data_IF_329469862972
#
_entry.id   IF_329469862972
#
_cell.length_a   1.000
_cell.length_b   1.000
_cell.length_c   1.000
_cell.angle_alpha   90.00
_cell.angle_beta   90.00
_cell.angle_gamma   90.00
#
_symmetry.space_group_name_H-M   'P 1'
#
loop_
_entity.id
_entity.type
_entity.pdbx_description
1 polymer ?
#
# COMPACT_ATOMS: atom_id res chain seq x y z
N UNK A 1 11.95 -2.13 16.64
CA UNK A 1 12.37 -2.97 16.18
C UNK A 1 11.90 -3.23 15.14
N UNK A 2 12.91 -2.81 14.06
CA UNK A 2 12.25 -2.95 12.51
C UNK A 2 13.69 -3.06 11.68
N UNK A 3 13.38 -4.16 10.99
CA UNK A 3 14.77 -4.93 10.51
C UNK A 3 14.90 -6.72 10.26
N UNK A 4 14.52 -7.08 9.33
CA UNK A 4 15.15 -8.28 8.83
C UNK A 4 13.60 -9.30 8.93
N UNK A 5 12.59 -8.93 8.41
CA UNK A 5 10.97 -9.62 8.30
C UNK A 5 11.62 -10.83 6.81
N UNK A 6 12.26 -9.77 6.29
CA UNK A 6 12.49 -10.72 5.02
C UNK A 6 13.87 -11.61 5.23
N UNK A 7 13.96 -12.77 4.32
CA UNK A 7 14.82 -13.66 4.24
C UNK A 7 15.82 -13.26 3.90
N UNK A 8 17.15 -13.34 4.67
CA UNK A 8 18.58 -13.26 3.90
C UNK A 8 18.93 -13.27 2.55
N UNK A 9 18.49 -13.92 1.73
CA UNK A 9 18.74 -14.18 0.27
C UNK A 9 17.78 -13.23 -0.27
N UNK A 10 17.24 -12.16 0.10
CA UNK A 10 16.52 -10.94 -1.17
C UNK A 10 17.80 -9.62 -0.87
N UNK A 11 18.41 -9.96 0.23
CA UNK A 11 19.39 -9.25 0.20
C UNK A 11 20.75 -9.14 -0.82
N UNK A 12 20.56 -10.04 -1.72
CA UNK A 12 22.01 -10.52 -2.47
C UNK A 12 21.50 -9.50 -3.81
N UNK A 13 22.79 -8.58 -3.81
CA UNK A 13 22.82 -7.95 -5.32
C UNK A 13 23.92 -8.31 -6.10
N UNK A 14 23.61 -7.49 -6.95
CA UNK A 14 24.44 -7.73 -8.35
C UNK A 14 25.84 -6.87 -7.73
N UNK A 15 26.53 -6.46 -8.80
CA UNK A 15 27.75 -5.63 -9.02
C UNK A 15 27.66 -4.32 -8.74
N UNK A 16 25.87 -3.84 -9.84
CA UNK A 16 25.74 -2.59 -10.40
C UNK A 16 24.38 -2.30 -9.17
N UNK A 17 24.24 -2.98 -7.93
CA UNK A 17 23.65 -3.00 -7.11
C UNK A 17 22.01 -3.72 -7.10
N UNK A 18 21.24 -4.42 -8.21
CA UNK A 18 19.98 -4.95 -8.31
C UNK A 18 20.11 -6.45 -7.60
N UNK A 19 19.16 -6.25 -6.74
CA UNK A 19 18.83 -7.49 -6.28
C UNK A 19 17.92 -8.69 -6.84
N UNK A 20 18.66 -9.79 -7.97
CA UNK A 20 18.59 -10.35 -8.93
C UNK A 20 17.56 -11.34 -7.99
N UNK A 21 17.94 -11.65 -7.12
CA UNK A 21 16.74 -12.52 -6.29
C UNK A 21 14.74 -12.26 -6.40
N UNK A 22 15.14 -11.10 -6.00
CA UNK A 22 14.18 -10.18 -6.25
C UNK A 22 13.49 -10.53 -7.60
N UNK A 23 14.23 -10.20 -8.27
CA UNK A 23 13.32 -9.73 -10.28
C UNK A 23 13.38 -11.28 -10.51
N UNK A 24 14.11 -12.50 -9.82
CA UNK A 24 13.78 -13.35 -10.70
C UNK A 24 12.28 -14.04 -10.38
N UNK A 25 12.01 -14.08 -8.99
CA UNK A 25 11.22 -14.18 -7.99
C UNK A 25 9.82 -13.60 -8.73
N UNK A 26 9.65 -12.55 -9.05
CA UNK A 26 8.51 -11.31 -9.77
C UNK A 26 8.47 -11.85 -11.38
N UNK A 27 9.39 -12.48 -11.87
CA UNK A 27 9.51 -12.92 -13.25
C UNK A 27 8.89 -14.21 -13.61
N UNK A 28 9.36 -15.23 -12.41
CA UNK A 28 8.46 -16.28 -12.24
C UNK A 28 6.73 -16.41 -12.13
N UNK A 29 6.28 -15.34 -10.72
CA UNK A 29 5.03 -15.11 -11.39
C UNK A 29 4.23 -14.18 -12.18
N UNK A 30 4.86 -13.97 -13.46
CA UNK A 30 5.03 -13.16 -14.61
C UNK A 30 4.91 -14.06 -15.88
N UNK A 31 5.39 -15.07 -15.73
CA UNK A 31 4.89 -16.60 -16.14
C UNK A 31 3.57 -17.19 -16.07
N UNK A 32 2.71 -16.68 -15.32
CA UNK A 32 1.51 -17.70 -15.19
C UNK A 32 0.70 -16.65 -15.98
N UNK A 33 0.69 -15.51 -16.73
CA UNK A 33 0.19 -14.81 -17.69
C UNK A 33 0.24 -15.82 -18.96
N UNK A 34 0.64 -16.85 -18.86
CA UNK A 34 0.75 -17.73 -19.75
C UNK A 34 -0.21 -18.20 -19.90
N UNK A 35 -0.52 -18.91 -18.40
CA UNK A 35 -2.32 -19.73 -18.54
C UNK A 35 -3.24 -19.17 -19.48
N UNK A 36 -3.13 -18.05 -19.59
CA UNK A 36 -4.86 -17.96 -20.30
C UNK A 36 -4.21 -18.03 -21.85
N UNK A 37 -3.60 -18.89 -22.26
CA UNK A 37 -3.65 -19.47 -24.12
C UNK A 37 -3.77 -20.81 -23.98
N UNK A 38 -4.10 -21.65 -22.63
CA UNK A 38 -4.73 -22.54 -22.82
C UNK A 38 -6.22 -22.38 -22.68
N UNK A 39 -7.18 -24.16 -23.39
CA UNK A 39 -8.10 -23.48 -23.40
C UNK A 39 -9.21 -24.20 -21.69
N UNK A 40 -10.11 -22.96 -21.52
CA UNK A 40 -9.87 -22.96 -20.01
C UNK A 40 -9.13 -22.11 -19.01
N UNK A 41 -8.18 -21.81 -19.58
CA UNK A 41 -7.34 -20.92 -18.52
C UNK A 41 -7.57 -19.49 -18.15
N UNK A 42 -8.62 -18.77 -18.79
CA UNK A 42 -9.21 -17.50 -18.63
C UNK A 42 -9.69 -17.45 -17.23
N UNK A 43 -11.15 -18.51 -17.13
CA UNK A 43 -11.13 -18.42 -15.87
C UNK A 43 -10.31 -18.35 -14.39
N UNK A 44 -9.28 -19.37 -14.69
CA UNK A 44 -7.98 -19.39 -13.55
C UNK A 44 -7.26 -17.89 -13.78
N UNK A 45 -6.90 -17.45 -14.86
CA UNK A 45 -6.36 -16.10 -15.02
C UNK A 45 -7.13 -14.82 -14.27
N UNK A 46 -8.49 -15.14 -14.75
CA UNK A 46 -9.86 -14.29 -14.04
C UNK A 46 -8.87 -13.79 -12.26
N UNK A 47 -9.18 -15.26 -11.74
CA UNK A 47 -9.25 -15.40 -10.68
C UNK A 47 -7.90 -15.14 -9.82
N UNK A 48 -6.70 -14.81 -10.62
CA UNK A 48 -5.28 -14.36 -10.29
C UNK A 48 -5.43 -12.84 -10.39
N UNK A 49 -6.25 -12.21 -11.53
CA UNK A 49 -6.34 -10.75 -11.50
C UNK A 49 -7.34 -10.19 -10.62
N UNK A 50 -7.92 -10.70 -10.01
CA UNK A 50 -9.25 -10.64 -9.15
C UNK A 50 -8.45 -10.29 -7.42
N UNK A 51 -7.74 -11.34 -7.42
CA UNK A 51 -6.44 -11.65 -6.33
C UNK A 51 -5.72 -9.99 -6.36
N UNK A 52 -5.03 -10.00 -7.35
CA UNK A 52 -4.05 -8.76 -7.36
C UNK A 52 -4.68 -7.37 -7.13
N UNK A 53 -6.05 -7.57 -7.63
CA UNK A 53 -6.96 -5.81 -7.80
C UNK A 53 -7.03 -6.08 -6.15
N UNK A 54 -7.82 -6.33 -5.64
CA UNK A 54 -8.15 -6.55 -4.21
C UNK A 54 -6.49 -6.77 -3.39
N UNK A 55 -5.32 -7.05 -3.20
CA UNK A 55 -4.05 -7.09 -2.44
C UNK A 55 -3.78 -5.60 -2.84
N UNK A 56 -4.34 -5.16 -4.22
CA UNK A 56 -3.62 -3.57 -4.67
C UNK A 56 -4.78 -2.78 -3.14
N UNK A 57 -6.12 -2.96 -3.24
CA UNK A 57 -6.90 -2.08 -2.58
C UNK A 57 -6.54 -2.16 -0.91
N UNK A 58 -6.56 -3.40 -0.82
CA UNK A 58 -5.91 -3.43 0.69
C UNK A 58 -4.68 -3.12 0.89
N UNK A 59 -3.65 -3.06 0.26
CA UNK A 59 -2.44 -2.09 0.26
C UNK A 59 -3.16 -0.62 0.25
N UNK A 60 -4.02 -0.27 -0.60
CA UNK A 60 -4.17 1.16 -0.49
C UNK A 60 -4.83 1.59 1.24
N UNK A 61 -5.77 0.82 1.75
CA UNK A 61 -6.05 0.79 3.31
C UNK A 61 -5.35 1.20 4.05
N UNK A 62 -4.12 0.20 3.76
CA UNK A 62 -2.96 0.32 5.18
C UNK A 62 -1.87 1.69 4.65
N UNK A 63 -1.97 2.04 3.58
CA UNK A 63 -1.45 2.97 3.44
C UNK A 63 -2.42 4.62 3.88
N UNK A 64 -3.50 4.56 3.93
CA UNK A 64 -4.60 5.11 4.24
C UNK A 64 -3.94 5.33 5.85
N UNK A 65 -4.08 4.28 6.14
CA UNK A 65 -4.37 3.84 7.73
C UNK A 65 -3.04 4.33 8.45
N UNK A 66 -1.68 4.18 8.05
CA UNK A 66 -0.43 4.15 8.41
C UNK A 66 -0.19 6.30 8.19
N UNK A 67 -0.96 6.67 7.34
CA UNK A 67 -0.61 8.09 6.95
C UNK A 67 -1.80 8.51 8.13
N UNK A 68 -2.70 8.33 8.23
CA UNK A 68 -3.93 8.61 9.12
C UNK A 68 -3.21 8.70 10.93
N UNK A 69 -2.58 7.71 10.73
CA UNK A 69 -1.55 7.31 11.87
C UNK A 69 -0.81 8.15 12.32
N UNK A 70 0.43 8.65 11.63
CA UNK A 70 1.32 9.24 10.79
C UNK A 70 1.19 10.61 11.88
N UNK A 71 -0.62 11.23 11.14
CA UNK A 71 -0.59 12.92 10.93
C UNK A 71 -1.29 12.73 12.77
N UNK A 72 -1.81 11.72 13.39
CA UNK A 72 -2.46 11.41 14.63
C UNK A 72 -0.79 11.73 15.62
N UNK A 73 0.56 11.16 15.42
CA UNK A 73 1.42 10.97 16.21
C UNK A 73 1.78 12.32 15.94
N UNK A 74 2.13 13.42 15.04
CA UNK A 74 2.74 14.32 14.44
C UNK A 74 1.66 15.18 15.99
N UNK A 75 0.45 15.20 15.99
CA UNK A 75 -0.60 15.76 16.96
C UNK A 75 0.16 15.76 18.44
N UNK A 76 -0.10 14.44 18.46
CA UNK A 76 0.36 13.94 20.20
C UNK A 76 1.58 14.58 20.42
N UNK A 77 2.73 15.08 19.26
CA UNK A 77 3.89 15.52 19.82
C UNK A 77 3.92 17.28 19.46
N UNK A 78 2.87 17.89 19.09
CA UNK A 78 2.26 19.14 19.27
C UNK A 78 3.51 19.82 17.90
N UNK A 79 4.00 18.48 16.76
CA UNK A 79 4.57 19.32 15.19
C UNK A 79 3.27 19.54 14.35
N UNK A 80 3.88 20.77 14.11
CA UNK A 80 2.83 21.25 12.64
C UNK A 80 3.25 20.65 11.77
N UNK A 81 2.03 20.57 10.52
CA UNK A 81 2.21 19.79 9.67
C UNK A 81 3.08 20.74 8.46
N UNK A 82 3.36 22.03 8.85
CA UNK A 82 3.84 23.57 8.03
C UNK A 82 5.60 22.83 7.98
N UNK A 83 5.81 21.91 9.25
CA UNK A 83 7.43 21.41 9.45
C UNK A 83 7.59 20.56 8.10
N UNK A 84 6.68 19.91 7.50
CA UNK A 84 6.72 18.44 6.58
C UNK A 84 7.14 19.04 5.24
N UNK A 85 8.41 18.78 4.53
CA UNK A 85 8.58 19.31 3.15
C UNK A 85 7.35 19.32 2.50
N UNK A 86 5.98 18.03 2.46
CA UNK A 86 4.75 17.36 1.52
C UNK A 86 4.33 17.72 2.21
N UNK A 87 3.16 18.75 1.88
CA UNK A 87 1.76 18.69 2.62
C UNK A 87 0.58 18.51 1.62
N UNK A 88 -0.29 16.60 1.91
CA UNK A 88 -1.45 17.11 0.98
C UNK A 88 -2.48 17.94 0.93
N UNK A 89 -2.88 18.38 0.40
CA UNK A 89 -4.07 19.56 0.44
C UNK A 89 -5.30 18.48 0.96
N UNK A 90 -6.18 19.59 1.92
CA UNK A 90 -7.30 18.24 2.70
C UNK A 90 -7.58 17.84 3.54
N UNK A 91 -6.30 17.22 3.62
CA UNK A 91 -6.06 16.55 4.82
C UNK A 91 -6.57 17.21 6.17
N UNK A 92 -7.46 16.23 7.17
CA UNK A 92 -7.23 14.55 7.26
C UNK A 92 -8.39 14.64 7.00
N UNK A 93 -9.49 15.18 6.16
CA UNK A 93 -10.53 14.50 5.53
C UNK A 93 -10.67 13.98 4.23
N UNK A 94 -9.75 14.23 3.45
CA UNK A 94 -9.46 13.05 2.13
C UNK A 94 -8.97 11.85 2.51
N UNK A 95 -7.75 11.59 3.31
CA UNK A 95 -7.71 10.18 4.20
C UNK A 95 -8.04 9.62 4.97
N UNK A 96 -9.99 10.15 5.63
CA UNK A 96 -10.70 9.35 6.14
C UNK A 96 -11.70 9.12 5.05
N UNK A 97 -11.98 9.99 4.19
CA UNK A 97 -12.88 9.55 2.63
C UNK A 97 -12.37 8.40 1.74
N UNK A 98 -11.51 8.68 1.44
CA UNK A 98 -10.31 7.54 0.61
C UNK A 98 -10.67 6.10 1.37
N UNK A 99 -10.07 5.99 3.00
CA UNK A 99 -9.82 5.05 3.47
C UNK A 99 -11.54 4.44 3.68
N UNK A 100 -12.58 4.98 3.93
CA UNK A 100 -13.60 4.63 3.88
C UNK A 100 -14.65 3.67 2.74
N UNK A 101 -14.01 5.14 1.80
CA UNK A 101 -14.24 4.76 -0.04
C UNK A 101 -13.87 3.60 -0.75
N UNK A 102 -12.35 2.73 0.12
CA UNK A 102 -11.54 1.82 -0.54
C UNK A 102 -12.24 0.55 0.50
N UNK A 103 -12.94 0.29 1.55
CA UNK A 103 -13.60 -0.41 2.44
C UNK A 103 -14.66 -1.01 1.29
N UNK A 104 -15.77 0.12 1.35
CA UNK A 104 -16.83 0.15 0.61
C UNK A 104 -16.48 -0.73 -0.89
N UNK A 105 -15.18 -0.24 -1.48
CA UNK A 105 -15.04 -0.65 -2.67
C UNK A 105 -15.44 -2.62 -2.54
N UNK A 106 -14.41 -2.52 -1.76
CA UNK A 106 -13.99 -4.26 -1.20
C UNK A 106 -15.04 -4.76 -1.14
N UNK A 107 -16.05 -4.54 -0.43
CA UNK A 107 -17.37 -4.97 -0.21
C UNK A 107 -18.33 -5.02 -1.16
N UNK A 108 -18.36 -4.02 -2.30
CA UNK A 108 -19.39 -4.16 -3.04
C UNK A 108 -18.96 -4.53 -4.15
N UNK A 109 -17.22 -4.59 -4.30
CA UNK A 109 -17.08 -5.93 -5.10
C UNK A 109 -17.55 -7.04 -6.15
N UNK A 110 -17.93 -8.15 -5.08
CA UNK A 110 -18.52 -9.12 -5.18
C UNK A 110 -20.08 -9.38 -4.80
N UNK A 111 -20.83 -8.32 -4.87
CA UNK A 111 -21.88 -8.24 -4.48
C UNK A 111 -23.18 -9.41 -5.29
N UNK A 112 -22.85 -9.27 -7.14
CA UNK A 112 -23.55 -9.92 -7.55
C UNK A 112 -23.65 -11.51 -7.36
N UNK A 113 -22.71 -12.11 -6.40
CA UNK A 113 -22.78 -13.49 -5.41
C UNK A 113 -24.21 -13.46 -5.03
N UNK A 114 -24.11 -12.69 -4.38
CA UNK A 114 -25.83 -13.12 -3.46
C UNK A 114 -26.99 -12.76 -4.22
N UNK A 115 -27.05 -12.47 -5.30
CA UNK A 115 -28.37 -12.86 -5.98
C UNK A 115 -28.84 -14.05 -6.65
N UNK A 116 -27.57 -14.64 -7.05
CA UNK A 116 -26.89 -15.90 -7.79
C UNK A 116 -26.19 -16.44 -6.81
N UNK A 117 -26.71 -17.56 -5.95
CA UNK A 117 -25.40 -17.90 -5.24
C UNK A 117 -24.87 -19.22 -6.32
N UNK A 118 -23.97 -19.01 -6.44
CA UNK A 118 -22.34 -20.25 -7.28
C UNK A 118 -21.75 -20.09 -6.52
N UNK A 119 -20.92 -20.86 -5.51
CA UNK A 119 -19.87 -21.41 -5.34
C UNK A 119 -18.58 -21.22 -6.19
N UNK A 120 -18.69 -21.45 -7.12
CA UNK A 120 -17.39 -20.81 -7.91
C UNK A 120 -17.41 -19.70 -8.15
N UNK A 121 -18.39 -18.99 -8.09
CA UNK A 121 -18.65 -17.18 -8.52
C UNK A 121 -18.27 -16.43 -6.92
N UNK A 122 -18.60 -17.25 -5.77
CA UNK A 122 -18.25 -16.99 -4.00
C UNK A 122 -16.42 -17.11 -4.03
N UNK A 123 -16.30 -18.06 -4.32
CA UNK A 123 -14.56 -18.78 -4.39
C UNK A 123 -13.98 -17.47 -5.42
N UNK A 124 -14.42 -17.52 -6.66
CA UNK A 124 -13.87 -16.20 -7.13
C UNK A 124 -13.69 -14.90 -6.92
N UNK A 125 -14.67 -14.13 -6.49
CA UNK A 125 -14.48 -13.11 -5.96
C UNK A 125 -13.97 -12.78 -4.57
N UNK A 126 -14.39 -13.74 -3.76
CA UNK A 126 -13.74 -13.61 -2.24
C UNK A 126 -12.46 -14.30 -1.91
N UNK A 127 -12.06 -14.97 -2.55
CA UNK A 127 -10.81 -15.47 -2.37
C UNK A 127 -9.58 -14.49 -2.08
N UNK A 128 -9.67 -14.07 -2.68
CA UNK A 128 -8.56 -13.11 -2.03
C UNK A 128 -8.79 -12.35 -0.37
N UNK A 129 -9.81 -11.81 0.23
CA UNK A 129 -10.02 -11.96 1.17
C UNK A 129 -9.77 -12.82 2.28
N UNK A 130 -10.44 -14.18 1.63
CA UNK A 130 -10.27 -15.34 2.39
C UNK A 130 -8.26 -15.13 2.78
N UNK A 131 -7.61 -15.25 1.38
CA UNK A 131 -6.06 -15.38 1.62
C UNK A 131 -5.50 -14.37 2.12
N UNK A 132 -5.98 -12.82 2.24
CA UNK A 132 -5.17 -11.76 2.88
C UNK A 132 -5.42 -12.16 4.51
N UNK A 133 -6.53 -12.33 4.81
CA UNK A 133 -7.02 -13.03 6.31
C UNK A 133 -6.15 -14.76 7.04
N UNK A 134 -5.63 -15.18 6.09
CA UNK A 134 -5.18 -16.32 6.17
C UNK A 134 -3.31 -15.89 6.62
N UNK A 135 -2.79 -15.07 5.28
CA UNK A 135 -1.74 -14.80 5.72
C UNK A 135 -1.71 -13.99 6.52
N UNK A 136 -2.32 -12.94 6.89
CA UNK A 136 -2.28 -11.93 7.68
C UNK A 136 -2.41 -12.91 9.40
N UNK A 137 -3.84 -13.47 9.49
CA UNK A 137 -3.61 -14.36 10.80
C UNK A 137 -1.90 -15.08 10.85
N UNK A 138 -2.07 -15.61 9.84
CA UNK A 138 -0.51 -16.25 9.98
C UNK A 138 0.81 -16.62 10.37
N UNK A 139 0.75 -14.68 9.96
CA UNK A 139 2.12 -14.20 10.20
C UNK A 139 1.59 -13.64 11.64
N UNK A 140 0.58 -12.91 12.05
CA UNK A 140 0.43 -12.56 13.38
C UNK A 140 0.37 -13.68 14.56
N UNK A 141 -0.02 -15.19 14.31
CA UNK A 141 0.53 -16.16 15.04
C UNK A 141 1.76 -17.08 15.28
N UNK A 142 2.57 -16.64 13.73
CA UNK A 142 3.72 -17.46 13.70
C UNK A 142 4.84 -15.95 14.25
N UNK A 143 4.78 -14.82 13.46
CA UNK A 143 6.05 -14.52 13.15
C UNK A 143 5.83 -13.11 14.53
N UNK A 144 4.87 -12.89 15.04
CA UNK A 144 4.21 -11.24 15.30
C UNK A 144 3.67 -11.69 16.64
N UNK A 145 3.95 -13.01 17.14
CA UNK A 145 2.89 -13.75 18.54
C UNK A 145 2.87 -12.40 19.39
N UNK A 146 4.30 -12.05 20.00
CA UNK A 146 4.68 -11.18 20.89
C UNK A 146 4.60 -9.51 20.69
N UNK A 147 4.16 -8.93 19.43
CA UNK A 147 3.95 -7.78 19.26
C UNK A 147 2.50 -7.19 19.32
N UNK A 148 2.51 -5.73 19.81
CA UNK A 148 1.22 -5.15 19.74
C UNK A 148 0.50 -4.91 18.41
N UNK A 149 -1.19 -5.61 18.07
CA UNK A 149 -1.18 -5.55 17.09
C UNK A 149 -1.85 -3.85 16.83
N UNK A 150 -1.33 -2.79 17.34
CA UNK A 150 -1.06 -1.08 16.85
C UNK A 150 0.10 -0.85 18.19
N UNK A 151 0.79 -0.19 17.53
CA UNK A 151 1.78 0.36 18.12
C UNK A 151 1.63 1.67 18.96
N UNK A 152 1.83 1.97 20.35
CA UNK A 152 1.56 2.86 20.93
C UNK A 152 2.11 4.33 20.55
N UNK A 153 1.16 5.36 20.19
CA UNK A 153 1.51 6.74 19.70
C UNK A 153 3.13 7.29 20.18
N UNK A 154 3.01 6.82 21.83
CA UNK A 154 4.74 7.02 22.29
C UNK A 154 5.75 6.65 22.16
N UNK A 155 5.45 5.01 21.42
CA UNK A 155 6.31 4.37 21.15
C UNK A 155 6.43 4.25 19.59
N UNK A 156 5.96 5.04 18.34
CA UNK A 156 6.34 5.49 17.31
C UNK A 156 7.32 6.60 17.23
N UNK A 157 8.76 5.92 16.43
CA UNK A 157 9.92 6.62 15.96
C UNK A 157 9.52 7.13 14.85
N UNK A 158 9.50 8.47 15.00
CA UNK A 158 9.77 9.31 13.54
C UNK A 158 11.30 9.93 13.13
N UNK A 159 12.14 10.04 14.43
CA UNK A 159 12.99 11.12 14.47
C UNK A 159 14.42 9.87 14.12
N UNK A 160 14.40 8.71 14.56
CA UNK A 160 16.12 8.25 14.55
C UNK A 160 16.30 7.82 12.81
N UNK A 161 15.55 7.79 12.03
CA UNK A 161 15.93 7.43 10.57
C UNK A 161 15.44 8.50 9.73
N UNK A 162 15.45 10.01 10.34
CA UNK A 162 14.54 11.05 9.42
C UNK A 162 15.52 11.77 8.22
N UNK A 163 15.89 10.85 7.27
CA UNK A 163 16.66 11.63 6.45
C UNK A 163 16.22 13.45 6.57
N UNK A 164 17.61 13.63 6.97
CA UNK A 164 17.66 15.40 6.34
C UNK A 164 17.56 15.73 4.60
N UNK A 165 16.12 16.33 4.70
CA UNK A 165 16.05 16.39 3.34
C UNK A 165 17.33 17.81 2.52
N UNK A 166 18.29 16.71 1.99
CA UNK A 166 19.44 17.42 1.45
C UNK A 166 18.00 18.03 -0.39
N UNK A 167 18.32 19.61 0.01
CA UNK A 167 17.75 20.43 -0.79
C UNK A 167 18.38 20.33 -2.46
N UNK A 168 19.52 19.19 -2.28
CA UNK A 168 19.27 19.43 -3.55
C UNK A 168 18.23 17.81 -4.61
N UNK A 169 17.63 18.41 -5.26
CA UNK A 169 16.28 17.21 -5.93
C UNK A 169 15.80 17.77 -6.80
N UNK A 170 15.29 19.29 -6.80
CA UNK A 170 14.05 20.06 -6.94
C UNK A 170 14.18 21.58 -6.97
N UNK A 171 15.58 22.18 -7.49
CA UNK A 171 15.29 23.33 -7.85
C UNK A 171 14.60 24.08 -9.32
N UNK A 172 12.78 24.40 -8.98
CA UNK A 172 12.56 24.51 -9.50
C UNK A 172 11.30 25.77 -9.23
N UNK A 173 11.78 26.37 -8.86
CA UNK A 173 11.29 28.03 -9.37
C UNK A 173 10.52 28.47 -7.99
N UNK A 174 11.00 29.07 -6.98
CA UNK A 174 11.25 29.26 -5.79
C UNK A 174 11.38 30.88 -5.71
N UNK A 175 11.61 31.27 -7.09
CA UNK A 175 12.28 32.99 -7.52
C UNK A 175 11.15 33.70 -8.10
N UNK A 176 10.15 32.91 -8.80
CA UNK A 176 9.78 34.41 -10.06
C UNK A 176 8.17 34.23 -9.71
N UNK A 177 6.93 35.85 -9.76
CA UNK A 177 6.06 35.66 -9.90
C UNK A 177 5.61 34.68 -10.24
N UNK A 178 5.07 33.47 -10.10
CA UNK A 178 3.89 32.70 -10.57
C UNK A 178 2.86 33.28 -11.20
N UNK A 179 2.77 33.21 -12.54
CA UNK A 179 1.81 33.61 -13.33
C UNK A 179 0.25 32.53 -12.54
N UNK A 180 -0.46 33.42 -12.66
CA UNK A 180 -2.10 33.32 -12.31
C UNK A 180 -2.27 31.59 -12.58
N UNK A 181 -2.03 31.20 -13.60
CA UNK A 181 -1.70 29.76 -14.48
C UNK A 181 -1.17 28.65 -14.05
N UNK A 182 0.17 29.14 -13.35
CA UNK A 182 1.06 28.17 -12.40
C UNK A 182 0.80 28.28 -11.37
N UNK A 183 0.11 29.47 -10.83
CA UNK A 183 -0.70 29.19 -9.41
C UNK A 183 -1.73 27.87 -9.63
N UNK A 184 -2.55 27.97 -10.55
CA UNK A 184 -4.00 27.71 -11.13
C UNK A 184 -3.23 25.64 -10.50
N UNK A 185 -2.54 25.47 -11.23
CA UNK A 185 -2.03 24.05 -11.23
C UNK A 185 -1.74 23.82 -10.37
N UNK A 186 -0.28 24.56 -9.58
CA UNK A 186 -0.08 24.67 -7.83
C UNK A 186 -1.05 24.04 -7.23
N UNK A 187 -2.44 24.73 -7.47
CA UNK A 187 -3.12 24.28 -6.22
C UNK A 187 -4.22 23.05 -6.98
N UNK A 188 -4.21 22.67 -8.01
CA UNK A 188 -4.71 20.93 -8.05
C UNK A 188 -3.88 19.86 -8.42
N UNK A 189 -2.25 20.22 -8.68
CA UNK A 189 -1.12 19.11 -8.27
C UNK A 189 -0.62 19.15 -6.58
#
# INVERSE_FOLDING_TARGET
MGGLTAPKCYKWTTKTGIPWVGVLTTSVFGCLAFLNVSTGGQTVFGWLVNITAVAGLICWIFICGAHLRFMSVLKSRNISRDTLPFKAVGMPFFGWFTFIALIIIIFVQGYGVFFNFNASDFFANYISLILFFVLWLGSQFTMYRHDPWLIPKDMVDIDSDARAIDEEGWDEDDGKEKSRWDKFWDTIL
#
